data_IF_703503593462
#
_entry.id   IF_703503593462
#
_cell.length_a   1.000
_cell.length_b   1.000
_cell.length_c   1.000
_cell.angle_alpha   90.00
_cell.angle_beta   90.00
_cell.angle_gamma   90.00
#
_symmetry.space_group_name_H-M   'P 1'
#
loop_
_entity.id
_entity.type
_entity.pdbx_description
1 polymer ?
#
# COMPACT_ATOMS: atom_id res chain seq x y z
N UNK A 1 16.86 -13.40 1.46
CA UNK A 1 16.08 -12.74 2.57
C UNK A 1 15.34 -14.51 2.97
N UNK A 2 15.29 -14.59 3.79
CA UNK A 2 14.98 -16.37 3.75
C UNK A 2 14.02 -16.86 5.15
N UNK A 3 13.27 -16.24 5.74
CA UNK A 3 11.89 -15.85 7.38
C UNK A 3 10.81 -16.04 6.32
N UNK A 4 9.81 -17.21 6.71
CA UNK A 4 8.61 -16.95 6.67
C UNK A 4 8.44 -17.36 8.13
N UNK A 5 7.23 -16.68 8.56
CA UNK A 5 6.97 -16.62 10.00
C UNK A 5 6.30 -18.14 9.98
N UNK A 6 6.59 -18.45 11.29
CA UNK A 6 5.27 -19.27 11.72
C UNK A 6 4.61 -18.58 12.75
N UNK A 7 3.39 -19.23 13.42
CA UNK A 7 2.41 -18.87 14.72
C UNK A 7 3.23 -18.59 15.69
N UNK A 8 4.16 -19.15 15.95
CA UNK A 8 4.79 -18.62 17.37
C UNK A 8 6.06 -17.81 17.05
N UNK A 9 6.12 -17.50 15.87
CA UNK A 9 7.58 -16.45 15.65
C UNK A 9 6.70 -14.96 15.59
N UNK A 10 4.99 -14.81 15.86
CA UNK A 10 4.89 -13.59 15.79
C UNK A 10 5.38 -12.47 17.22
N UNK A 11 5.71 -13.42 18.44
CA UNK A 11 6.34 -12.77 19.39
C UNK A 11 8.16 -11.79 18.89
N UNK A 12 8.64 -13.16 17.86
CA UNK A 12 9.52 -12.13 17.38
C UNK A 12 9.70 -11.47 16.60
N UNK A 13 8.64 -10.89 15.49
CA UNK A 13 8.06 -10.39 15.08
C UNK A 13 8.01 -8.80 15.27
N UNK A 14 6.96 -8.90 16.28
CA UNK A 14 6.68 -7.56 17.61
C UNK A 14 7.44 -6.63 18.21
N UNK A 15 9.06 -7.70 17.88
CA UNK A 15 10.50 -7.03 18.92
C UNK A 15 11.81 -7.10 18.09
N UNK A 16 10.97 -7.25 16.68
CA UNK A 16 12.17 -6.92 16.03
C UNK A 16 12.38 -5.79 15.53
N UNK A 17 13.96 -5.60 15.01
CA UNK A 17 14.05 -4.05 13.99
C UNK A 17 13.20 -3.72 12.85
N UNK A 18 12.91 -4.56 11.96
CA UNK A 18 11.89 -5.04 11.04
C UNK A 18 10.92 -4.34 10.94
N UNK A 19 9.91 -4.62 12.58
CA UNK A 19 8.95 -4.02 12.95
C UNK A 19 8.78 -2.47 13.22
N UNK A 20 9.63 -2.29 13.94
CA UNK A 20 10.24 -1.02 14.72
C UNK A 20 10.84 -0.15 13.73
N UNK A 21 11.57 -0.43 12.09
CA UNK A 21 11.58 0.55 11.64
C UNK A 21 10.22 0.92 10.80
N UNK A 22 9.67 -0.91 10.61
CA UNK A 22 8.90 -0.46 9.39
C UNK A 22 7.30 0.81 10.49
N UNK A 23 6.87 0.19 10.98
CA UNK A 23 6.02 1.42 12.05
C UNK A 23 6.62 2.44 12.12
N UNK A 24 8.12 3.00 12.38
CA UNK A 24 8.23 4.47 12.25
C UNK A 24 8.07 5.00 11.35
N UNK A 25 8.72 4.30 10.05
CA UNK A 25 8.41 4.64 8.57
C UNK A 25 6.83 4.95 8.21
N UNK A 26 6.10 3.67 8.83
CA UNK A 26 4.89 4.31 8.56
C UNK A 26 3.96 5.73 9.06
N UNK A 27 4.53 5.68 10.80
CA UNK A 27 3.80 7.45 11.35
C UNK A 27 4.89 8.11 10.66
N UNK A 28 6.00 7.85 10.34
CA UNK A 28 6.67 9.29 10.17
C UNK A 28 5.76 10.01 8.95
N UNK A 29 5.52 9.18 8.04
CA UNK A 29 5.16 9.22 6.64
C UNK A 29 3.52 9.97 7.04
N UNK A 30 2.66 9.57 8.19
CA UNK A 30 1.14 9.87 8.48
C UNK A 30 1.81 11.66 8.83
N UNK A 31 2.62 11.76 9.41
CA UNK A 31 2.68 12.75 10.36
C UNK A 31 3.25 13.94 9.21
N UNK A 32 4.11 13.82 7.97
CA UNK A 32 4.88 14.31 6.54
C UNK A 32 3.36 14.70 5.95
N UNK A 33 2.92 14.18 6.00
CA UNK A 33 0.84 13.88 4.72
C UNK A 33 -0.15 14.96 5.86
N UNK A 34 0.28 15.15 7.21
CA UNK A 34 -0.64 15.61 8.14
C UNK A 34 -1.28 16.72 7.77
N UNK A 35 -2.82 16.80 7.03
CA UNK A 35 -3.54 18.72 6.95
C UNK A 35 -2.99 19.09 5.44
N UNK A 36 -2.64 17.97 4.75
CA UNK A 36 -2.07 18.79 3.50
C UNK A 36 -2.92 17.77 2.11
N UNK A 37 -2.98 18.43 1.25
CA UNK A 37 -4.09 17.98 -0.23
C UNK A 37 -2.81 17.59 -0.90
N UNK A 38 -3.22 16.81 -1.64
CA UNK A 38 -2.06 15.54 -2.73
C UNK A 38 -2.04 16.89 -3.99
N UNK A 39 -2.41 17.92 -4.24
CA UNK A 39 -2.19 18.98 -4.76
C UNK A 39 -1.43 20.41 -4.32
N UNK A 40 -0.96 20.06 -3.13
CA UNK A 40 0.38 21.04 -2.64
C UNK A 40 1.36 21.16 -2.88
N UNK A 41 2.08 22.05 -2.82
CA UNK A 41 3.62 22.11 -3.18
C UNK A 41 4.04 21.44 -2.36
N UNK A 42 5.30 20.28 -2.98
CA UNK A 42 5.97 19.84 -2.42
C UNK A 42 7.17 19.14 -3.53
N UNK A 43 8.53 19.32 -2.99
CA UNK A 43 9.91 18.80 -4.02
C UNK A 43 9.63 17.65 -4.39
N UNK A 44 9.88 17.28 -5.74
CA UNK A 44 9.94 16.08 -6.45
C UNK A 44 11.47 16.09 -6.80
N UNK A 45 12.26 14.71 -6.23
CA UNK A 45 13.41 14.54 -6.54
C UNK A 45 13.49 13.68 -7.51
N UNK A 46 14.88 13.32 -8.40
CA UNK A 46 14.94 12.48 -9.14
C UNK A 46 14.86 11.54 -8.76
N UNK A 47 15.39 10.51 -7.58
CA UNK A 47 14.56 9.56 -7.16
C UNK A 47 13.04 9.25 -6.88
N UNK A 48 12.49 9.92 -6.90
CA UNK A 48 11.04 9.97 -7.34
C UNK A 48 10.44 10.35 -8.70
N UNK A 49 11.14 11.13 -9.43
CA UNK A 49 10.96 10.92 -10.80
C UNK A 49 10.83 9.29 -11.31
N UNK A 50 12.15 8.48 -10.91
CA UNK A 50 13.09 7.30 -11.40
C UNK A 50 12.02 6.28 -10.88
N UNK A 51 11.13 6.47 -9.89
CA UNK A 51 10.17 5.25 -8.94
C UNK A 51 8.64 5.74 -10.08
N UNK A 52 8.63 6.81 -10.71
CA UNK A 52 7.79 7.26 -11.11
C UNK A 52 7.54 6.44 -12.34
N UNK A 53 8.71 6.41 -13.36
CA UNK A 53 8.93 5.72 -14.61
C UNK A 53 9.33 4.48 -14.64
N UNK A 54 9.43 3.84 -13.02
CA UNK A 54 9.29 2.43 -12.77
C UNK A 54 8.24 1.56 -12.57
N UNK A 55 7.01 2.79 -12.00
CA UNK A 55 5.78 2.12 -11.88
C UNK A 55 4.79 2.31 -13.42
N UNK A 56 5.21 3.64 -13.92
CA UNK A 56 4.67 3.87 -15.56
C UNK A 56 5.37 2.65 -16.36
N UNK A 57 6.09 1.93 -16.44
CA UNK A 57 6.72 0.66 -16.72
C UNK A 57 5.74 -1.13 -16.41
N UNK A 58 5.62 -0.98 -14.93
CA UNK A 58 4.73 -1.79 -14.65
C UNK A 58 3.15 -2.06 -14.84
N UNK A 59 2.66 -0.47 -15.35
CA UNK A 59 1.54 -0.33 -15.68
C UNK A 59 1.44 -0.53 -17.55
N UNK A 60 2.73 0.06 -18.17
CA UNK A 60 2.33 -0.44 -19.79
C UNK A 60 2.63 -1.95 -19.49
N UNK A 61 3.40 -2.77 -18.94
CA UNK A 61 2.85 -4.18 -19.25
C UNK A 61 1.61 -4.98 -18.49
N UNK A 62 1.15 -3.87 -18.26
CA UNK A 62 -0.71 -4.44 -18.28
C UNK A 62 -1.37 -4.11 -19.32
N UNK A 63 -0.87 -3.40 -20.23
CA UNK A 63 -1.44 -3.26 -21.42
C UNK A 63 -1.21 -4.08 -22.41
N UNK A 64 0.16 -4.49 -22.07
CA UNK A 64 0.75 -5.19 -23.48
C UNK A 64 0.63 -6.83 -23.11
N UNK A 65 -0.35 -7.00 -21.64
CA UNK A 65 -0.59 -8.15 -21.18
C UNK A 65 -2.01 -8.30 -20.81
N UNK A 66 -2.96 -8.44 -22.30
CA UNK A 66 -4.41 -8.11 -22.40
C UNK A 66 -4.64 -9.55 -21.47
N UNK A 67 -6.25 -9.45 -21.07
CA UNK A 67 -6.66 -10.69 -20.35
C UNK A 67 -7.16 -11.67 -21.18
N UNK A 68 -6.90 -13.25 -20.97
CA UNK A 68 -6.86 -13.84 -22.03
C UNK A 68 -8.59 -14.65 -21.50
N UNK A 69 -8.92 -15.35 -22.40
CA UNK A 69 -10.43 -15.53 -22.47
C UNK A 69 -9.88 -17.46 -21.47
N UNK A 70 -10.97 -17.32 -20.47
CA UNK A 70 -10.57 -18.86 -19.59
C UNK A 70 -12.01 -19.10 -18.94
N UNK A 71 -12.10 -20.16 -19.15
CA UNK A 71 -13.37 -20.97 -18.63
C UNK A 71 -13.79 -20.61 -16.77
N UNK A 72 -12.87 -20.26 -16.08
CA UNK A 72 -12.78 -19.74 -14.64
C UNK A 72 -13.12 -18.32 -14.51
N UNK A 73 -14.02 -18.15 -13.59
CA UNK A 73 -14.80 -17.11 -13.41
C UNK A 73 -13.30 -16.23 -13.04
N UNK A 74 -12.82 -16.48 -11.75
CA UNK A 74 -11.74 -16.08 -10.77
C UNK A 74 -10.40 -15.41 -11.59
N UNK A 75 -10.00 -14.79 -11.18
CA UNK A 75 -8.37 -14.59 -11.29
C UNK A 75 -8.21 -14.54 -12.47
N UNK A 76 -7.77 -13.58 -13.62
CA UNK A 76 -7.29 -13.98 -15.70
C UNK A 76 -5.82 -14.52 -15.46
N UNK A 77 -5.40 -15.45 -15.87
CA UNK A 77 -4.29 -16.47 -15.87
C UNK A 77 -3.06 -15.31 -16.33
N UNK A 78 -3.38 -14.24 -17.65
CA UNK A 78 -2.76 -12.89 -17.90
C UNK A 78 -2.23 -12.82 -17.03
N UNK A 79 -2.66 -12.49 -15.45
CA UNK A 79 -1.52 -11.52 -14.33
C UNK A 79 -0.48 -12.86 -14.15
N UNK A 80 -0.43 -13.70 -14.63
CA UNK A 80 0.89 -14.70 -14.25
C UNK A 80 2.13 -14.24 -15.24
N UNK A 81 1.94 -13.79 -16.81
CA UNK A 81 2.38 -13.25 -17.44
C UNK A 81 3.00 -12.08 -17.30
N UNK A 82 1.87 -11.03 -17.14
CA UNK A 82 2.64 -10.03 -16.44
C UNK A 82 3.72 -9.72 -15.10
N UNK A 83 3.02 -10.91 -13.99
CA UNK A 83 4.16 -11.28 -13.28
C UNK A 83 5.03 -11.34 -13.19
N UNK A 84 5.15 -12.52 -14.25
CA UNK A 84 7.05 -13.34 -14.64
C UNK A 84 7.64 -11.82 -15.78
N UNK A 85 7.34 -11.23 -16.38
CA UNK A 85 8.04 -9.85 -16.85
C UNK A 85 8.46 -9.27 -15.42
N UNK A 86 7.86 -8.65 -14.33
CA UNK A 86 8.43 -8.70 -13.14
C UNK A 86 9.38 -8.76 -12.30
N UNK A 87 8.80 -10.48 -12.23
CA UNK A 87 10.13 -11.11 -11.62
C UNK A 87 11.52 -11.59 -12.20
N UNK A 88 11.55 -11.37 -13.18
CA UNK A 88 12.69 -10.78 -14.34
C UNK A 88 13.26 -9.70 -14.28
N UNK A 89 13.05 -9.06 -14.39
CA UNK A 89 13.15 -7.07 -14.62
C UNK A 89 13.39 -6.48 -12.73
N UNK A 90 12.93 -7.16 -12.19
CA UNK A 90 12.24 -6.24 -11.01
C UNK A 90 14.06 -5.89 -10.60
N UNK A 91 15.19 -6.57 -10.49
CA UNK A 91 16.44 -6.11 -10.11
C UNK A 91 17.08 -4.80 -11.11
N UNK A 92 16.66 -5.16 -12.12
CA UNK A 92 17.20 -4.28 -13.19
C UNK A 92 16.68 -2.76 -12.44
N UNK A 93 15.20 -2.99 -12.87
CA UNK A 93 14.06 -1.79 -12.33
C UNK A 93 14.54 -1.11 -10.88
N UNK A 94 14.68 -1.72 -9.82
CA UNK A 94 15.30 -1.23 -8.64
C UNK A 94 16.74 -0.89 -8.69
N UNK A 95 17.63 -1.03 -9.63
CA UNK A 95 18.91 -0.43 -10.15
C UNK A 95 19.11 0.58 -10.67
N UNK A 96 17.94 0.99 -11.40
CA UNK A 96 17.58 2.54 -11.94
C UNK A 96 17.28 3.41 -11.05
N UNK A 97 16.93 3.10 -10.10
CA UNK A 97 16.35 4.06 -8.85
C UNK A 97 17.62 4.15 -8.09
N UNK A 98 18.56 3.14 -7.11
CA UNK A 98 19.38 3.45 -6.87
C UNK A 98 20.82 4.34 -7.07
N UNK A 99 21.50 5.07 -6.06
CA UNK A 99 22.87 5.44 -6.68
C UNK A 99 23.52 4.40 -6.28
N UNK A 100 24.91 4.35 -7.41
CA UNK A 100 26.05 4.08 -7.42
C UNK A 100 26.25 2.78 -6.14
N UNK A 101 26.51 3.99 -5.36
CA UNK A 101 27.29 3.72 -4.30
C UNK A 101 26.03 2.61 -3.21
N UNK A 102 24.65 2.60 -3.07
CA UNK A 102 23.84 1.75 -3.14
C UNK A 102 23.72 0.30 -3.85
N UNK A 103 23.64 0.39 -5.03
CA UNK A 103 23.80 -0.83 -6.01
C UNK A 103 23.82 -2.41 -5.26
N UNK A 104 24.76 -2.61 -4.77
CA UNK A 104 24.94 -4.21 -4.31
C UNK A 104 23.30 -4.48 -3.50
N UNK A 105 22.31 -3.09 -2.95
CA UNK A 105 21.56 -3.29 -2.16
C UNK A 105 20.35 -3.96 -3.34
N UNK A 106 20.47 -3.60 -4.30
CA UNK A 106 19.23 -3.99 -5.44
C UNK A 106 18.60 -5.27 -4.96
N UNK A 107 19.02 -6.16 -5.46
CA UNK A 107 18.74 -7.74 -5.18
C UNK A 107 18.18 -8.13 -4.00
N UNK A 108 18.40 -7.36 -2.63
CA UNK A 108 17.60 -7.18 -1.43
C UNK A 108 16.21 -6.49 -2.14
N UNK A 109 16.14 -5.29 -2.05
CA UNK A 109 15.08 -4.33 -2.30
C UNK A 109 14.26 -4.77 -3.27
N UNK A 110 14.46 -5.52 -4.48
CA UNK A 110 13.93 -5.83 -5.37
C UNK A 110 13.02 -6.89 -5.04
N UNK A 111 13.27 -7.74 -3.44
CA UNK A 111 12.70 -8.45 -3.12
C UNK A 111 11.01 -7.94 -2.88
N UNK A 112 11.19 -6.82 -2.17
CA UNK A 112 10.03 -6.33 -1.50
C UNK A 112 9.24 -5.70 -3.00
N UNK A 113 9.78 -5.42 -3.77
CA UNK A 113 8.47 -5.10 -4.87
C UNK A 113 8.26 -5.87 -5.52
N UNK A 114 8.70 -7.47 -5.68
CA UNK A 114 8.29 -8.45 -6.35
C UNK A 114 6.93 -9.08 -5.66
N UNK A 115 7.14 -9.15 -4.12
CA UNK A 115 5.85 -8.82 -3.19
C UNK A 115 5.11 -7.67 -2.75
N UNK A 116 4.99 -6.63 -3.40
CA UNK A 116 3.90 -5.81 -3.42
C UNK A 116 2.73 -5.53 -4.81
N UNK A 117 2.94 -6.35 -5.04
CA UNK A 117 1.95 -6.44 -6.25
C UNK A 117 0.87 -7.94 -6.71
N UNK A 118 0.66 -8.88 -5.21
CA UNK A 118 -0.01 -9.91 -5.53
C UNK A 118 0.56 -11.10 -5.50
N UNK A 119 -0.38 -12.04 -5.80
CA UNK A 119 0.47 -13.24 -5.62
C UNK A 119 0.45 -14.30 -7.07
N UNK A 120 1.16 -14.86 -7.81
CA UNK A 120 0.77 -15.42 -9.06
C UNK A 120 0.18 -16.87 -9.02
N UNK A 121 0.15 -17.26 -8.44
CA UNK A 121 -0.42 -18.18 -8.11
C UNK A 121 -1.53 -18.35 -7.82
N UNK A 122 -2.00 -17.49 -6.90
CA UNK A 122 -3.45 -17.53 -6.50
C UNK A 122 -4.62 -16.39 -6.94
N UNK A 123 -3.59 -15.20 -7.65
CA UNK A 123 -3.89 -14.20 -8.28
C UNK A 123 -4.87 -13.70 -7.20
N UNK A 124 -4.44 -12.81 -6.57
CA UNK A 124 -4.88 -12.45 -4.89
C UNK A 124 -4.07 -11.01 -4.73
N UNK A 125 -4.52 -10.41 -4.29
CA UNK A 125 -4.20 -8.91 -3.53
C UNK A 125 -4.11 -8.81 -2.14
N UNK A 126 -3.79 -7.86 -1.54
CA UNK A 126 -4.52 -7.58 -0.12
C UNK A 126 -3.11 -7.12 0.73
N UNK A 127 -3.83 -6.80 1.78
CA UNK A 127 -2.85 -5.93 2.73
C UNK A 127 -1.16 -5.81 2.82
N UNK A 128 -1.02 -7.31 3.03
CA UNK A 128 0.50 -7.86 3.17
C UNK A 128 0.84 -7.25 1.84
N UNK A 129 0.65 -7.52 0.68
CA UNK A 129 1.13 -7.18 -0.59
C UNK A 129 1.64 -5.63 -0.37
N UNK A 130 0.82 -4.31 -0.33
CA UNK A 130 0.40 -3.14 0.48
C UNK A 130 1.77 -3.00 1.23
N UNK A 131 1.61 -3.80 2.49
CA UNK A 131 3.19 -3.83 3.67
C UNK A 131 4.33 -3.90 2.56
N UNK A 132 4.65 -4.77 1.88
CA UNK A 132 5.80 -4.85 1.14
C UNK A 132 6.12 -4.09 0.33
N UNK A 133 5.36 -3.54 -0.49
CA UNK A 133 5.43 -1.91 -0.95
C UNK A 133 5.76 -0.46 0.18
N UNK A 134 5.30 -0.98 1.13
CA UNK A 134 5.84 0.57 2.17
C UNK A 134 7.14 -0.24 2.71
N UNK A 135 7.33 -1.29 2.73
CA UNK A 135 8.58 -2.05 2.98
C UNK A 135 9.74 -1.73 1.88
N UNK A 136 9.51 -2.07 0.67
CA UNK A 136 10.60 -1.47 -0.12
C UNK A 136 10.41 0.44 -0.33
N UNK A 137 9.72 1.12 -0.51
CA UNK A 137 10.33 2.23 0.38
C UNK A 137 10.90 2.73 1.14
N UNK A 138 10.47 2.03 2.51
CA UNK A 138 11.11 2.17 4.07
C UNK A 138 12.61 1.79 3.50
N UNK A 139 13.11 0.59 2.73
CA UNK A 139 14.42 0.05 2.20
C UNK A 139 14.97 1.26 1.85
N UNK A 140 14.65 1.75 0.31
CA UNK A 140 15.38 2.64 -0.45
C UNK A 140 15.61 3.81 0.42
N UNK A 141 14.58 4.13 1.68
CA UNK A 141 15.22 5.47 2.95
C UNK A 141 16.23 5.04 3.40
N UNK A 142 16.19 3.48 4.09
CA UNK A 142 17.68 3.06 4.69
C UNK A 142 18.76 2.83 3.95
N UNK A 143 18.89 3.02 2.80
CA UNK A 143 19.73 3.11 1.28
C UNK A 143 20.40 4.27 0.86
N UNK A 144 19.28 5.44 1.47
CA UNK A 144 19.73 6.95 1.14
C UNK A 144 19.29 7.06 0.06
N UNK A 145 18.92 6.52 -0.44
CA UNK A 145 18.04 6.71 -2.01
C UNK A 145 17.03 7.75 -1.94
N UNK A 146 15.84 7.62 -0.93
CA UNK A 146 14.73 8.24 -0.11
C UNK A 146 15.38 9.18 0.67
N UNK A 147 14.76 10.35 0.88
CA UNK A 147 15.29 11.21 1.88
C UNK A 147 14.35 11.99 2.84
N UNK A 148 14.22 12.20 4.04
CA UNK A 148 13.48 13.25 4.54
C UNK A 148 12.55 14.26 3.86
N UNK A 149 13.14 14.98 3.11
CA UNK A 149 12.57 16.04 1.88
C UNK A 149 11.75 15.36 1.05
N UNK A 150 11.57 13.41 0.77
CA UNK A 150 10.66 13.16 -0.25
C UNK A 150 9.43 12.65 0.31
N UNK A 151 9.60 13.08 1.50
CA UNK A 151 8.45 12.01 2.59
C UNK A 151 6.88 12.57 2.14
N UNK A 152 6.78 13.73 1.63
CA UNK A 152 5.29 14.11 0.64
C UNK A 152 5.20 13.43 -0.10
N UNK A 153 6.32 13.33 -1.24
CA UNK A 153 6.21 12.41 -2.50
C UNK A 153 6.46 10.94 -2.62
N UNK A 154 6.76 10.91 -1.73
CA UNK A 154 6.66 9.21 -1.56
C UNK A 154 5.32 8.89 -1.21
N UNK A 155 4.27 9.82 -0.45
CA UNK A 155 2.93 9.45 -0.17
C UNK A 155 2.18 10.10 -1.73
N UNK A 156 2.33 11.16 -1.83
CA UNK A 156 1.40 11.91 -2.81
C UNK A 156 1.59 11.29 -4.11
N UNK A 157 2.95 11.50 -4.23
CA UNK A 157 3.44 10.87 -6.00
C UNK A 157 3.75 9.46 -5.96
N UNK A 158 4.32 9.01 -5.12
CA UNK A 158 5.10 7.55 -5.70
C UNK A 158 3.91 6.50 -5.14
N UNK A 159 3.30 6.36 -3.80
CA UNK A 159 2.04 5.43 -3.40
C UNK A 159 0.99 6.06 -4.19
N UNK A 160 0.49 7.18 -4.34
CA UNK A 160 -0.49 7.55 -4.84
C UNK A 160 -0.52 6.89 -6.82
N UNK A 161 0.37 6.90 -7.19
CA UNK A 161 0.96 6.21 -8.54
C UNK A 161 0.85 4.64 -8.54
N UNK A 162 1.12 3.93 -7.19
CA UNK A 162 1.13 3.16 -7.37
C UNK A 162 -0.63 2.40 -7.32
N UNK A 163 -1.21 2.95 -5.52
CA UNK A 163 -2.82 2.69 -6.01
C UNK A 163 -3.05 2.30 -7.11
N UNK A 164 -3.33 3.34 -7.94
CA UNK A 164 -3.65 3.36 -9.34
C UNK A 164 -3.28 2.22 -10.10
N UNK A 165 -2.17 2.00 -10.30
CA UNK A 165 -1.78 0.72 -10.79
C UNK A 165 -2.05 -0.86 -10.38
N UNK A 166 -2.67 -0.59 -8.60
CA UNK A 166 -2.98 -1.83 -8.12
C UNK A 166 -4.38 -1.53 -8.71
N UNK A 167 -5.25 -0.78 -9.01
CA UNK A 167 -6.51 -0.53 -8.89
C UNK A 167 -6.46 -1.41 -10.25
N UNK A 168 -5.96 -0.88 -11.10
CA UNK A 168 -6.20 -1.40 -12.97
C UNK A 168 -5.37 -2.52 -12.63
N UNK A 169 -5.07 -3.22 -11.87
CA UNK A 169 -4.36 -4.87 -12.26
C UNK A 169 -5.41 -5.63 -11.68
N UNK A 170 -5.61 -5.20 -10.10
CA UNK A 170 -7.39 -5.21 -9.87
C UNK A 170 -8.39 -5.91 -10.70
N UNK A 171 -8.82 -4.68 -11.37
CA UNK A 171 -9.95 -4.59 -12.14
C UNK A 171 -9.13 -5.09 -13.65
N UNK A 172 -8.05 -5.05 -14.13
CA UNK A 172 -8.25 -5.84 -15.72
C UNK A 172 -7.91 -7.66 -15.46
N UNK A 173 -7.72 -8.00 -14.35
CA UNK A 173 -7.09 -9.37 -14.18
C UNK A 173 -7.74 -9.70 -13.04
N UNK A 174 -9.23 -9.32 -12.75
CA UNK A 174 -10.12 -9.67 -11.60
C UNK A 174 -9.41 -10.20 -10.69
N UNK A 175 -8.38 -9.77 -9.79
CA UNK A 175 -7.69 -10.12 -8.74
C UNK A 175 -8.35 -10.37 -7.60
N UNK A 176 -8.30 -11.53 -7.35
CA UNK A 176 -9.31 -12.04 -5.74
C UNK A 176 -8.53 -10.99 -4.64
N UNK A 177 -9.48 -10.72 -3.26
CA UNK A 177 -9.12 -10.18 -1.86
C UNK A 177 -8.34 -11.48 -1.40
N UNK A 178 -7.24 -10.89 -1.06
CA UNK A 178 -6.20 -12.04 0.06
C UNK A 178 -6.43 -11.37 1.33
N UNK A 179 -7.04 -12.53 1.99
CA UNK A 179 -7.39 -12.81 3.08
C UNK A 179 -8.53 -11.73 3.98
N UNK A 180 -9.31 -11.22 2.65
CA UNK A 180 -10.28 -10.56 2.99
C UNK A 180 -11.32 -11.04 4.52
N UNK A 181 -11.70 -10.29 5.12
CA UNK A 181 -12.60 -10.56 6.24
C UNK A 181 -14.83 -9.84 5.34
N UNK A 182 -14.50 -10.19 4.15
CA UNK A 182 -15.80 -9.39 3.56
C UNK A 182 -16.39 -8.08 4.23
N UNK A 183 -17.46 -8.07 4.51
CA UNK A 183 -17.91 -6.77 5.46
C UNK A 183 -17.17 -6.65 7.07
N UNK A 184 -15.90 -7.64 7.35
CA UNK A 184 -15.43 -7.20 8.91
C UNK A 184 -14.51 -6.81 8.44
N UNK A 185 -13.78 -6.64 7.41
CA UNK A 185 -12.56 -5.60 6.57
C UNK A 185 -12.66 -4.35 6.65
N UNK A 186 -11.81 -3.30 6.52
CA UNK A 186 -11.83 -2.66 6.23
C UNK A 186 -12.03 -1.79 4.89
N UNK A 187 -11.27 -2.83 4.08
CA UNK A 187 -11.16 -2.89 2.41
C UNK A 187 -10.69 -3.97 2.26
N UNK A 188 -11.30 -4.33 0.79
CA UNK A 188 -10.78 -5.61 0.63
C UNK A 188 -9.62 -5.89 -0.41
N UNK A 189 -8.85 -4.55 -0.10
CA UNK A 189 -6.96 -4.64 -1.14
C UNK A 189 -6.34 -3.98 -0.17
N UNK A 190 -6.86 -2.78 0.54
CA UNK A 190 -5.68 -1.64 0.73
C UNK A 190 -6.07 -1.33 2.60
N UNK A 191 -5.05 -0.67 3.57
CA UNK A 191 -4.95 0.13 4.07
C UNK A 191 -4.60 1.16 4.45
N UNK A 192 -2.96 1.56 4.31
CA UNK A 192 -2.43 2.41 4.54
C UNK A 192 -2.93 3.69 3.67
N UNK A 193 -3.72 3.61 2.67
CA UNK A 193 -4.27 5.01 1.92
C UNK A 193 -5.28 5.80 2.89
N UNK A 194 -5.91 4.74 3.76
CA UNK A 194 -6.91 5.29 4.89
C UNK A 194 -6.23 5.83 6.35
N UNK A 195 -5.19 5.38 6.44
CA UNK A 195 -4.23 5.95 7.26
C UNK A 195 -3.81 7.27 7.02
N UNK A 196 -3.55 7.44 5.78
CA UNK A 196 -2.23 8.41 5.06
C UNK A 196 -3.63 9.55 4.70
N UNK A 197 -4.31 9.12 3.75
CA UNK A 197 -5.39 10.07 4.00
C UNK A 197 -6.72 10.85 4.58
N UNK A 198 -6.64 9.78 5.83
CA UNK A 198 -6.89 10.44 7.07
C UNK A 198 -6.03 11.45 7.50
N UNK A 199 -4.96 11.30 8.11
CA UNK A 199 -4.02 12.62 8.23
C UNK A 199 -4.25 13.43 7.14
N UNK A 200 -4.36 13.52 5.95
CA UNK A 200 -4.63 14.47 5.03
C UNK A 200 -5.72 15.60 5.66
N UNK A 201 -6.72 14.58 5.98
CA UNK A 201 -7.86 15.49 6.54
C UNK A 201 -8.38 16.14 7.97
N UNK A 202 -7.43 15.90 9.03
CA UNK A 202 -7.16 15.81 10.41
C UNK A 202 -7.50 17.86 10.39
N UNK A 203 -8.25 18.11 11.13
CA UNK A 203 -8.52 19.41 11.46
C UNK A 203 -8.85 20.61 10.03
N UNK A 204 -9.73 19.70 9.00
CA UNK A 204 -10.56 20.28 7.76
C UNK A 204 -11.27 20.61 8.14
N UNK A 205 -11.59 21.81 7.43
CA UNK A 205 -12.39 23.67 8.00
C UNK A 205 -14.07 23.20 8.05
N UNK A 206 -14.28 22.29 6.71
CA UNK A 206 -15.39 21.70 6.43
C UNK A 206 -15.94 20.35 6.13
N UNK A 207 -15.02 19.37 6.30
CA UNK A 207 -14.99 17.76 6.20
C UNK A 207 -14.51 16.65 7.39
N UNK A 208 -15.92 16.21 7.84
CA UNK A 208 -15.91 15.38 8.73
C UNK A 208 -15.98 13.89 7.96
N UNK A 209 -15.88 12.85 9.20
CA UNK A 209 -15.62 11.73 8.34
C UNK A 209 -17.10 10.94 8.26
N UNK A 210 -18.04 11.98 8.97
CA UNK A 210 -19.34 11.34 8.11
C UNK A 210 -19.49 11.82 6.81
N UNK A 211 -19.00 12.76 6.10
CA UNK A 211 -19.06 13.20 4.73
C UNK A 211 -18.70 12.60 3.74
N UNK A 212 -17.59 11.12 4.26
CA UNK A 212 -16.66 10.20 3.21
C UNK A 212 -17.98 9.39 2.83
N UNK A 213 -18.96 9.41 3.09
CA UNK A 213 -20.13 8.17 2.42
C UNK A 213 -20.96 8.98 1.67
N UNK A 214 -21.02 10.49 1.41
CA UNK A 214 -22.14 11.49 0.66
C UNK A 214 -21.04 11.21 -1.03
N UNK A 215 -22.08 10.86 -2.08
CA UNK A 215 -21.62 10.64 -3.00
C UNK A 215 -21.01 11.74 -3.76
N UNK A 216 -21.71 12.87 -3.51
CA UNK A 216 -21.48 14.10 -3.56
C UNK A 216 -20.14 14.71 -3.67
N UNK A 217 -19.92 14.57 -2.29
CA UNK A 217 -19.17 15.07 -1.59
C UNK A 217 -17.21 14.53 -2.01
N UNK A 218 -17.66 13.02 -2.01
CA UNK A 218 -16.53 12.13 -2.35
C UNK A 218 -16.02 12.80 -4.10
N UNK A 219 -17.45 12.77 -4.86
CA UNK A 219 -16.87 13.00 -6.05
C UNK A 219 -16.34 14.77 -6.15
N UNK A 220 -16.84 15.35 -5.01
CA UNK A 220 -16.24 17.13 -5.72
C UNK A 220 -14.79 17.08 -5.09
N UNK A 221 -14.12 16.06 -3.74
CA UNK A 221 -13.07 16.26 -3.25
C UNK A 221 -12.35 15.27 -3.09
N UNK A 222 -12.68 13.66 -3.92
CA UNK A 222 -11.58 13.13 -4.09
C UNK A 222 -10.15 13.44 -4.88
N UNK A 223 -9.92 14.13 -5.93
CA UNK A 223 -9.10 14.24 -6.30
C UNK A 223 -7.52 15.03 -5.14
N UNK A 224 -8.11 15.36 -4.27
CA UNK A 224 -7.73 15.97 -3.29
C UNK A 224 -7.11 15.44 -2.03
N UNK A 225 -7.80 14.39 -2.07
CA UNK A 225 -7.57 13.48 -0.65
C UNK A 225 -7.64 11.90 -0.91
N UNK A 226 -6.61 11.11 -0.60
CA UNK A 226 -6.52 9.66 -0.47
C UNK A 226 -7.23 8.95 -0.22
N UNK A 227 -8.03 9.15 1.02
CA UNK A 227 -8.65 8.32 1.72
C UNK A 227 -9.90 8.26 0.66
N UNK A 228 -11.11 9.81 0.39
CA UNK A 228 -11.72 9.74 -0.57
C UNK A 228 -11.52 9.40 -1.92
N UNK A 229 -10.70 8.85 -2.51
CA UNK A 229 -10.18 8.20 -3.83
C UNK A 229 -10.14 7.30 -3.45
N UNK A 230 -10.14 6.49 -2.43
CA UNK A 230 -9.81 5.12 -1.64
C UNK A 230 -11.98 4.41 -1.94
N UNK A 231 -12.50 5.35 -1.36
CA UNK A 231 -14.13 5.65 -1.37
C UNK A 231 -14.93 5.99 -2.46
N UNK A 232 -14.03 6.67 -3.04
CA UNK A 232 -14.58 6.54 -5.15
C UNK A 232 -14.80 5.17 -5.78
N UNK A 233 -13.58 4.62 -5.09
CA UNK A 233 -12.80 3.46 -5.67
C UNK A 233 -14.24 2.80 -5.21
N UNK A 234 -14.10 2.28 -4.33
CA UNK A 234 -15.53 1.35 -3.60
C UNK A 234 -16.77 1.50 -4.19
N UNK A 235 -17.30 2.90 -4.63
CA UNK A 235 -18.47 2.90 -4.95
C UNK A 235 -18.43 2.40 -6.45
N UNK A 236 -17.58 2.79 -6.65
CA UNK A 236 -17.50 2.24 -8.56
C UNK A 236 -17.35 0.71 -8.75
N UNK A 237 -17.03 -0.28 -7.43
CA UNK A 237 -16.42 -1.59 -7.55
C UNK A 237 -18.09 -1.92 -7.08
N UNK A 238 -18.77 -1.38 -5.88
CA UNK A 238 -19.41 -2.20 -5.10
C UNK A 238 -20.77 -1.45 -5.67
N UNK A 239 -22.02 -2.21 -5.77
CA UNK A 239 -23.34 -1.82 -5.66
C UNK A 239 -24.01 -2.24 -4.09
N UNK A 240 -25.20 -1.15 -4.36
CA UNK A 240 -25.81 -1.11 -3.07
C UNK A 240 -25.70 -0.34 -1.93
N UNK A 241 -26.31 -0.42 -0.65
CA UNK A 241 -25.91 -0.10 0.54
C UNK A 241 -24.94 0.21 0.44
N UNK A 242 -23.81 1.54 1.21
CA UNK A 242 -22.77 1.53 1.79
C UNK A 242 -22.08 0.38 2.93
N UNK A 243 -23.66 0.78 4.01
CA UNK A 243 -23.35 0.01 5.18
C UNK A 243 -23.31 -1.60 4.90
N UNK A 244 -23.93 -2.12 3.94
CA UNK A 244 -24.11 -3.43 3.89
C UNK A 244 -22.82 -3.61 2.84
N UNK A 245 -22.06 -3.59 2.01
CA UNK A 245 -20.90 -3.95 1.48
C UNK A 245 -19.63 -3.27 2.11
N UNK A 246 -19.65 -2.26 3.22
CA UNK A 246 -18.34 -1.61 4.03
C UNK A 246 -18.51 -1.19 4.86
N UNK A 247 -19.14 -2.02 5.51
CA UNK A 247 -19.63 -1.73 7.24
C UNK A 247 -19.69 -1.17 8.23
N UNK A 248 -17.43 -1.67 7.81
CA UNK A 248 -16.54 -1.48 8.95
C UNK A 248 -16.43 0.24 8.70
N UNK A 249 -16.27 0.96 7.59
CA UNK A 249 -16.17 2.00 6.97
C UNK A 249 -17.49 2.74 7.09
N UNK A 250 -18.56 2.10 7.16
CA UNK A 250 -20.12 2.90 7.63
C UNK A 250 -19.60 3.45 9.02
N UNK A 251 -19.55 2.36 9.81
CA UNK A 251 -19.15 2.79 10.96
C UNK A 251 -17.96 3.48 11.44
N UNK A 252 -17.07 3.66 10.72
CA UNK A 252 -16.24 4.86 11.16
C UNK A 252 -16.49 6.14 10.62
N UNK A 253 -17.56 6.21 10.05
CA UNK A 253 -18.27 7.30 9.28
C UNK A 253 -18.84 8.78 10.46
N UNK A 254 -19.06 7.18 11.42
CA UNK A 254 -19.76 7.95 12.96
C UNK A 254 -18.58 8.60 13.68
N UNK A 255 -17.13 8.20 13.83
CA UNK A 255 -16.39 8.76 14.71
C UNK A 255 -16.26 10.30 14.89
N UNK A 256 -16.03 11.50 15.60
CA UNK A 256 -16.41 12.91 15.20
C UNK A 256 -15.49 13.56 14.99
N UNK A 257 -14.37 13.08 14.77
CA UNK A 257 -12.82 13.86 13.88
C UNK A 257 -12.10 12.91 13.51
N UNK A 258 -11.05 13.61 12.48
CA UNK A 258 -10.03 12.70 11.43
C UNK A 258 -9.25 12.28 12.45
N UNK A 259 -8.86 13.04 13.46
CA UNK A 259 -7.68 12.37 14.31
C UNK A 259 -8.07 11.66 15.18
N UNK A 260 -9.18 11.49 15.30
CA UNK A 260 -9.62 10.08 15.81
C UNK A 260 -9.94 8.99 15.00
N UNK A 261 -10.48 8.85 14.04
CA UNK A 261 -9.84 8.53 13.13
C UNK A 261 -8.34 7.45 12.35
N UNK A 262 -7.80 8.45 11.95
CA UNK A 262 -6.51 8.07 12.12
C UNK A 262 -5.45 7.73 13.32
N UNK A 263 -5.60 8.08 14.21
CA UNK A 263 -5.51 6.99 16.40
C UNK A 263 -6.20 5.45 15.72
N UNK A 264 -7.64 5.81 15.28
CA UNK A 264 -8.02 4.20 15.49
C UNK A 264 -7.74 3.41 14.32
N UNK A 265 -7.02 3.74 12.91
CA UNK A 265 -6.87 3.40 12.10
C UNK A 265 -5.51 2.24 12.14
N UNK A 266 -4.58 3.54 12.67
CA UNK A 266 -3.25 3.17 13.53
C UNK A 266 -3.46 1.80 14.25
N UNK A 267 -4.22 1.93 15.40
CA UNK A 267 -4.24 0.89 16.48
C UNK A 267 -4.76 -0.31 15.34
N UNK A 268 -5.98 0.24 14.56
CA UNK A 268 -6.60 -1.48 13.52
C UNK A 268 -5.41 -2.08 12.79
N UNK A 269 -4.75 -1.08 12.15
CA UNK A 269 -3.87 -1.69 11.26
C UNK A 269 -2.58 -2.52 12.05
N UNK A 270 -2.41 -1.92 13.27
CA UNK A 270 -1.31 -3.13 14.07
C UNK A 270 -2.16 -4.78 14.43
N UNK A 271 -3.06 -4.36 14.53
CA UNK A 271 -3.97 -5.62 14.91
C UNK A 271 -4.57 -6.35 14.01
N UNK A 272 -5.17 -6.04 12.82
CA UNK A 272 -5.71 -6.90 11.36
C UNK A 272 -4.90 -6.58 10.54
N UNK A 273 -3.15 -6.37 10.16
CA UNK A 273 -2.66 -6.60 9.47
C UNK A 273 -1.71 -6.83 10.01
N UNK A 274 -0.70 -6.42 10.82
CA UNK A 274 0.96 -6.42 11.02
C UNK A 274 0.52 -7.48 12.37
N UNK A 275 -0.10 -7.94 13.33
CA UNK A 275 -0.16 -8.49 14.39
C UNK A 275 -1.36 -9.51 13.77
N UNK A 276 -1.71 -9.71 12.54
CA UNK A 276 -2.48 -10.85 12.00
C UNK A 276 -1.30 -11.74 11.33
N UNK A 277 -1.22 -13.21 12.03
CA UNK A 277 -0.80 -13.79 10.98
C UNK A 277 -0.63 -14.42 10.00
N UNK A 278 -1.86 -14.69 9.29
CA UNK A 278 -2.50 -14.76 7.67
C UNK A 278 -1.69 -13.81 6.74
N UNK A 279 -1.96 -12.46 7.32
CA UNK A 279 -1.32 -11.02 6.49
C UNK A 279 -0.09 -11.50 6.33
N UNK A 280 0.68 -11.19 8.09
CA UNK A 280 1.84 -11.08 7.90
C UNK A 280 2.92 -12.29 7.86
N UNK A 281 2.37 -13.36 7.43
CA UNK A 281 3.23 -14.58 7.62
C UNK A 281 4.67 -14.19 6.29
N UNK A 282 3.92 -13.88 4.79
CA UNK A 282 4.94 -13.61 4.31
C UNK A 282 5.64 -12.68 3.94
N UNK A 283 5.58 -11.71 4.64
CA UNK A 283 6.95 -10.31 5.27
C UNK A 283 8.10 -11.19 5.16
N UNK A 284 8.99 -10.61 4.44
CA UNK A 284 10.67 -11.02 4.29
C UNK A 284 11.73 -10.22 5.09
N UNK A 285 12.20 -10.56 5.52
CA UNK A 285 13.56 -10.43 6.26
C UNK A 285 14.84 -10.63 5.58
N UNK A 286 15.53 -9.39 6.38
CA UNK A 286 16.81 -9.37 5.17
C UNK A 286 18.09 -8.94 5.92
N UNK A 287 18.99 -7.67 5.36
CA UNK A 287 19.61 -7.17 6.21
C UNK A 287 18.82 -5.58 6.45
N UNK A 288 18.43 -5.51 5.76
CA UNK A 288 17.71 -4.09 5.64
C UNK A 288 16.43 -3.68 6.87
N UNK A 289 15.57 -5.09 6.47
CA UNK A 289 14.29 -5.38 7.50
C UNK A 289 14.63 -6.06 8.24
N UNK A 290 15.38 -6.32 9.36
CA UNK A 290 16.32 -7.52 9.86
C UNK A 290 14.53 -8.08 11.15
N UNK A 291 14.68 -9.27 11.34
CA UNK A 291 14.11 -10.24 12.14
C UNK A 291 14.64 -10.03 13.78
N UNK A 292 15.81 -9.64 13.86
CA UNK A 292 16.69 -9.55 15.04
C UNK A 292 16.27 -8.39 15.88
N UNK A 293 15.98 -8.62 17.45
CA UNK A 293 15.12 -7.81 18.36
C UNK A 293 15.96 -6.63 17.86
N UNK A 294 15.33 -5.31 18.56
CA UNK A 294 15.58 -4.13 18.58
C UNK A 294 16.34 -3.29 19.24
N UNK A 295 17.34 -2.78 18.81
CA UNK A 295 18.51 -2.36 19.77
C UNK A 295 17.95 -1.51 20.56
N UNK A 296 18.16 -1.49 21.95
CA UNK A 296 18.11 -0.40 23.23
C UNK A 296 18.31 0.94 22.55
#
# INVERSE_FOLDING_TARGET
LRMTLMVPDMGKWRRSQAYADYMGFILTLNEGVKRKKLTCEYKVSETVEKLLDLLGTLDRWIDETPPVDQPSRFGNKAYRTWYSKLDQEAEALVATVLPESSAPAAQEIAVYLKEAVGNATRIDYGTGHEAAFAAFLCCLCKVGALRVDDQMAMVFRVFNRYLEVMRKLQKTYRMEPAGSQGVWGLDDFQFLPFIWGSAQLVDHPTLEPRHFIEDKVVNEHYPDYMFLECIKFINEMKTGPFAEHSNQLWNISAVPNWAKVNQGLIRMYKAECLEKFPVIQHFKFGSLLSVQPVKP
#
